data_IF_177858809922
#
_entry.id   IF_177858809922
#
_cell.length_a   1.000
_cell.length_b   1.000
_cell.length_c   1.000
_cell.angle_alpha   90.00
_cell.angle_beta   90.00
_cell.angle_gamma   90.00
#
_symmetry.space_group_name_H-M   'P 1'
#
loop_
_entity.id
_entity.type
_entity.pdbx_description
1 polymer ?
#
# COMPACT_ATOMS: atom_id res chain seq x y z
N UNK A 1 30.62 32.21 -15.97
CA UNK A 1 29.44 31.13 -15.43
C UNK A 1 29.78 31.81 -14.05
N UNK A 2 28.41 32.35 -14.11
CA UNK A 2 27.70 33.12 -12.95
C UNK A 2 27.48 32.21 -11.82
N UNK A 3 27.65 32.29 -10.71
CA UNK A 3 27.62 31.73 -9.27
C UNK A 3 26.56 32.48 -8.52
N UNK A 4 25.23 31.55 -8.82
CA UNK A 4 23.80 32.20 -8.06
C UNK A 4 23.69 32.04 -6.76
N UNK A 5 24.27 32.67 -5.99
CA UNK A 5 24.22 32.35 -4.48
C UNK A 5 22.88 32.20 -4.19
N UNK A 6 22.25 30.96 -4.06
CA UNK A 6 20.44 30.53 -3.91
C UNK A 6 20.76 30.26 -2.52
N UNK A 7 20.97 30.96 -1.91
CA UNK A 7 21.31 31.41 -0.12
C UNK A 7 19.69 31.26 0.05
N UNK A 8 18.47 31.25 -0.75
CA UNK A 8 17.26 30.64 -0.21
C UNK A 8 16.87 29.32 -0.19
N UNK A 9 17.26 28.76 -0.58
CA UNK A 9 16.99 26.63 -0.71
C UNK A 9 18.28 26.55 -0.32
N UNK A 10 19.42 26.70 0.87
CA UNK A 10 19.97 26.10 1.39
C UNK A 10 19.25 25.07 2.17
N UNK A 11 20.20 23.84 2.08
CA UNK A 11 20.07 22.67 2.56
C UNK A 11 18.49 22.18 1.94
N UNK A 12 17.86 22.52 0.88
CA UNK A 12 17.12 22.07 0.06
C UNK A 12 17.24 20.92 -1.05
N UNK A 13 16.87 19.54 -0.73
CA UNK A 13 16.98 18.20 -1.14
C UNK A 13 16.39 18.15 -2.76
N UNK A 14 15.19 18.61 -2.47
CA UNK A 14 14.57 18.05 -3.40
C UNK A 14 13.07 19.19 -3.17
N UNK A 15 12.97 19.42 -4.69
CA UNK A 15 10.92 20.33 -4.64
C UNK A 15 10.39 19.86 -5.82
N UNK A 16 8.74 19.33 -5.19
CA UNK A 16 8.05 19.25 -6.37
C UNK A 16 6.95 20.17 -6.60
N UNK A 17 6.86 21.00 -7.19
CA UNK A 17 5.96 21.82 -7.35
C UNK A 17 4.76 21.99 -8.19
N UNK A 18 3.60 22.22 -7.89
CA UNK A 18 2.12 22.45 -8.37
C UNK A 18 1.55 23.53 -8.72
N UNK A 19 0.48 23.84 -9.41
CA UNK A 19 -0.18 25.11 -9.33
C UNK A 19 -0.76 25.78 -7.87
N UNK A 20 -1.00 24.90 -7.05
CA UNK A 20 -1.25 25.38 -5.97
C UNK A 20 -0.62 24.72 -4.89
N UNK A 21 0.06 23.92 -4.95
CA UNK A 21 1.04 23.46 -3.58
C UNK A 21 2.43 23.31 -3.99
N UNK A 22 3.14 22.67 -3.67
CA UNK A 22 4.44 22.82 -3.00
C UNK A 22 4.94 21.90 -2.77
N UNK A 23 5.70 20.35 -2.64
CA UNK A 23 6.42 19.66 -1.63
C UNK A 23 7.77 20.14 -1.54
N UNK A 24 8.44 19.76 -0.86
CA UNK A 24 9.71 20.21 -0.19
C UNK A 24 10.35 19.47 0.71
N UNK A 25 11.72 19.02 0.80
CA UNK A 25 12.61 18.27 1.44
C UNK A 25 13.28 18.92 1.51
N UNK A 26 13.88 19.25 2.94
CA UNK A 26 14.95 19.93 3.30
C UNK A 26 16.06 19.18 4.33
N UNK A 27 17.08 19.07 4.17
CA UNK A 27 17.92 18.23 4.75
C UNK A 27 18.28 18.95 6.02
N UNK A 28 18.42 18.32 7.16
CA UNK A 28 18.69 19.14 8.56
C UNK A 28 19.86 17.72 9.33
N UNK A 29 20.48 17.28 8.78
CA UNK A 29 21.64 16.64 8.86
C UNK A 29 22.39 17.30 9.72
N UNK A 30 22.45 16.50 10.79
CA UNK A 30 23.77 16.94 12.22
C UNK A 30 24.61 15.52 12.39
N UNK A 31 26.01 15.78 12.73
CA UNK A 31 27.14 14.95 12.85
C UNK A 31 26.79 14.39 13.82
N UNK A 32 27.26 12.85 13.76
CA UNK A 32 27.41 13.20 15.80
C UNK A 32 28.46 13.45 16.62
N UNK A 33 28.39 13.73 17.88
CA UNK A 33 28.87 13.99 18.90
C UNK A 33 29.28 13.20 20.31
N UNK A 34 30.09 13.52 20.83
CA UNK A 34 30.35 12.90 21.81
C UNK A 34 29.27 12.78 22.81
N UNK A 35 28.85 13.81 22.85
CA UNK A 35 27.65 13.80 24.25
C UNK A 35 26.50 13.09 23.80
N UNK A 36 26.27 12.37 22.80
CA UNK A 36 25.29 11.57 22.37
C UNK A 36 25.37 10.26 22.90
N UNK A 37 25.91 9.52 23.26
CA UNK A 37 26.08 8.46 23.78
C UNK A 37 25.95 7.01 23.11
N UNK A 38 25.86 7.38 21.41
CA UNK A 38 25.58 6.45 20.82
C UNK A 38 27.18 5.84 20.35
N UNK A 39 27.35 4.33 19.04
CA UNK A 39 28.58 4.19 18.61
C UNK A 39 29.56 5.20 18.39
N UNK A 40 30.94 5.31 18.10
CA UNK A 40 31.79 6.54 17.67
C UNK A 40 31.13 6.25 16.59
N UNK A 41 31.42 5.67 15.45
CA UNK A 41 31.38 5.11 13.89
C UNK A 41 30.10 5.50 13.34
N UNK A 42 28.69 6.16 14.76
CA UNK A 42 27.68 6.37 13.59
C UNK A 42 27.73 7.58 13.39
N UNK A 43 27.54 7.78 11.92
CA UNK A 43 27.97 9.21 11.61
C UNK A 43 26.92 10.75 11.44
N UNK A 44 25.78 10.01 11.75
CA UNK A 44 24.35 10.99 11.70
C UNK A 44 23.96 10.63 13.22
N UNK A 45 23.72 12.30 14.45
CA UNK A 45 22.76 12.33 15.06
C UNK A 45 21.67 11.77 15.33
N UNK A 46 21.05 11.47 16.22
CA UNK A 46 19.55 10.69 16.47
C UNK A 46 18.65 11.84 15.60
N UNK A 47 19.10 13.17 16.03
CA UNK A 47 17.82 14.21 15.42
C UNK A 47 18.54 15.00 13.92
N UNK A 48 18.93 14.41 13.17
CA UNK A 48 19.46 14.31 12.02
C UNK A 48 17.67 13.89 11.29
N UNK A 49 17.35 14.32 10.56
CA UNK A 49 16.18 14.46 9.80
C UNK A 49 16.00 14.94 8.16
N UNK A 50 14.80 14.82 7.76
CA UNK A 50 14.74 15.29 6.12
C UNK A 50 13.36 15.96 7.26
N UNK A 51 13.11 17.12 6.43
CA UNK A 51 11.99 18.06 6.54
C UNK A 51 11.65 18.53 5.78
N UNK A 52 10.18 17.80 5.79
CA UNK A 52 8.99 17.52 4.75
C UNK A 52 8.53 18.70 5.05
N UNK A 53 8.26 19.47 4.03
CA UNK A 53 7.28 21.18 3.92
C UNK A 53 5.91 20.86 2.89
N UNK A 54 5.03 20.83 2.81
CA UNK A 54 3.78 20.97 2.37
C UNK A 54 3.54 22.52 1.99
N UNK A 55 3.24 23.49 1.29
CA UNK A 55 3.29 24.91 1.45
C UNK A 55 1.58 24.83 0.50
N UNK A 56 0.82 25.52 1.09
CA UNK A 56 -0.28 26.09 -0.15
C UNK A 56 -0.55 27.44 -0.32
N UNK A 57 -0.34 27.64 -2.04
CA UNK A 57 -0.10 28.96 -2.04
C UNK A 57 -1.31 29.62 -2.20
N UNK A 58 -2.14 28.97 -2.03
CA UNK A 58 -3.74 30.25 -1.70
C UNK A 58 -3.69 30.30 -0.18
N UNK A 59 -3.15 29.38 0.70
CA UNK A 59 -3.89 29.88 2.18
C UNK A 59 -2.21 30.73 2.48
N UNK A 60 -1.01 30.57 1.51
CA UNK A 60 0.00 31.13 2.16
C UNK A 60 1.07 30.62 3.33
N UNK A 61 0.37 28.98 3.55
CA UNK A 61 0.92 28.51 4.41
C UNK A 61 1.57 27.41 4.47
N UNK A 62 2.49 26.16 5.28
CA UNK A 62 3.05 25.63 4.84
C UNK A 62 2.66 24.30 6.21
N UNK A 63 2.10 22.96 5.78
CA UNK A 63 2.62 21.69 7.02
C UNK A 63 3.58 21.03 6.91
N UNK A 64 3.91 21.32 8.14
CA UNK A 64 5.80 20.30 8.30
C UNK A 64 5.62 19.62 8.82
N UNK A 65 6.66 18.12 8.79
CA UNK A 65 6.93 17.43 9.41
C UNK A 65 8.35 16.87 9.52
N UNK A 66 8.94 16.24 10.25
CA UNK A 66 10.20 15.28 10.20
C UNK A 66 10.15 13.97 9.96
N UNK A 67 11.08 13.60 9.16
CA UNK A 67 10.88 11.97 9.07
C UNK A 67 12.59 12.13 9.32
N UNK A 68 12.87 10.92 10.63
CA UNK A 68 14.40 10.63 10.93
C UNK A 68 15.25 10.35 9.99
N UNK A 69 16.31 10.44 9.68
CA UNK A 69 16.99 9.82 8.83
C UNK A 69 17.15 8.13 8.92
N UNK A 70 16.91 7.74 9.96
CA UNK A 70 16.98 6.41 10.69
C UNK A 70 16.14 5.85 10.03
N UNK A 71 15.02 6.16 9.67
CA UNK A 71 13.45 5.25 8.73
C UNK A 71 13.84 5.21 7.61
N UNK A 72 14.69 6.27 6.95
CA UNK A 72 14.98 6.02 5.84
C UNK A 72 15.40 4.76 4.60
N UNK A 73 15.69 3.64 5.46
CA UNK A 73 16.09 2.17 4.78
C UNK A 73 14.99 1.40 5.00
N UNK A 74 13.51 1.71 5.61
CA UNK A 74 12.40 1.09 5.77
C UNK A 74 11.51 2.02 4.65
N UNK A 75 12.17 3.38 4.56
CA UNK A 75 10.94 3.90 3.19
C UNK A 75 11.55 3.71 1.82
N UNK A 76 12.82 3.50 1.78
CA UNK A 76 13.34 2.72 0.47
C UNK A 76 12.82 1.88 0.36
N UNK A 77 13.03 0.62 0.97
CA UNK A 77 12.79 -1.09 0.77
C UNK A 77 10.98 -1.35 0.68
N UNK A 78 10.17 0.21 1.54
CA UNK A 78 8.83 -0.42 0.66
C UNK A 78 8.40 0.45 -0.27
N UNK A 79 8.85 1.47 -0.42
CA UNK A 79 9.40 2.10 -1.73
C UNK A 79 9.40 1.07 -3.14
N UNK A 80 10.68 0.06 -2.87
CA UNK A 80 11.35 -0.49 -3.79
C UNK A 80 9.81 -2.08 -3.95
N UNK A 81 9.23 -2.09 -3.51
CA UNK A 81 8.30 -3.38 -3.07
C UNK A 81 7.00 -2.96 -3.55
N UNK A 82 6.52 -1.10 -3.65
CA UNK A 82 5.70 -0.85 -3.71
C UNK A 82 5.75 -0.83 -5.93
N UNK A 83 6.66 -0.75 -6.06
CA UNK A 83 7.43 -0.49 -7.87
C UNK A 83 7.29 -1.48 -8.00
N UNK A 84 7.73 -3.15 -7.54
CA UNK A 84 7.99 -3.94 -8.13
C UNK A 84 6.53 -4.65 -7.85
N UNK A 85 5.42 -4.28 -7.02
CA UNK A 85 3.91 -4.75 -7.36
C UNK A 85 3.69 -3.68 -8.80
N UNK A 86 4.14 -2.41 -8.70
CA UNK A 86 3.17 -1.75 -9.89
C UNK A 86 3.76 -2.50 -11.43
N UNK A 87 4.84 -2.67 -11.33
CA UNK A 87 5.45 -3.30 -12.61
C UNK A 87 4.97 -4.74 -13.14
N UNK A 88 4.71 -5.19 -11.68
CA UNK A 88 4.00 -6.46 -11.89
C UNK A 88 2.58 -6.22 -12.75
N UNK A 89 1.94 -5.78 -12.15
CA UNK A 89 0.54 -5.07 -12.38
C UNK A 89 0.53 -4.48 -14.16
N UNK A 90 1.36 -3.77 -14.34
CA UNK A 90 1.71 -3.09 -15.75
C UNK A 90 2.09 -4.45 -16.42
N UNK A 91 2.99 -4.97 -16.43
CA UNK A 91 3.12 -6.49 -17.18
C UNK A 91 2.08 -7.33 -17.17
N UNK A 92 1.58 -7.87 -16.51
CA UNK A 92 0.26 -8.41 -16.32
C UNK A 92 -0.72 -8.37 -16.95
N UNK A 93 -1.20 -6.91 -17.15
CA UNK A 93 -2.06 -6.07 -17.85
C UNK A 93 -2.22 -6.13 -19.60
N UNK A 94 -0.58 -5.90 -19.69
CA UNK A 94 0.51 -5.93 -21.12
C UNK A 94 -0.15 -7.81 -21.73
N UNK A 95 0.34 -8.96 -20.72
CA UNK A 95 -0.11 -9.86 -20.98
C UNK A 95 -1.33 -10.13 -21.17
N UNK A 96 -2.20 -9.83 -21.10
CA UNK A 96 -3.98 -9.73 -21.08
C UNK A 96 -3.95 -9.36 -22.44
N UNK A 97 -3.17 -8.35 -23.29
CA UNK A 97 -3.60 -7.49 -24.43
C UNK A 97 -3.45 -7.99 -25.56
N UNK A 98 -2.06 -9.23 -25.54
CA UNK A 98 -1.50 -9.41 -26.52
C UNK A 98 -1.99 -11.44 -26.98
N UNK A 99 -3.09 -11.74 -25.73
CA UNK A 99 -3.50 -12.85 -26.15
C UNK A 99 -5.25 -13.04 -26.99
N UNK A 100 -5.37 -12.54 -27.77
CA UNK A 100 -6.39 -13.20 -28.65
C UNK A 100 -5.95 -14.69 -28.97
N UNK A 101 -6.15 -15.38 -27.49
CA UNK A 101 -5.49 -16.67 -27.88
C UNK A 101 -6.09 -18.09 -26.67
N UNK A 102 -7.30 -17.40 -26.13
CA UNK A 102 -7.71 -18.37 -25.10
C UNK A 102 -7.16 -19.72 -24.32
N UNK A 103 -6.59 -18.58 -22.97
CA UNK A 103 -6.57 -19.67 -22.11
C UNK A 103 -6.77 -18.86 -20.65
N UNK A 104 -8.21 -19.18 -20.15
CA UNK A 104 -8.97 -18.88 -18.99
C UNK A 104 -8.21 -20.06 -17.74
N UNK A 105 -7.45 -19.18 -16.80
CA UNK A 105 -7.56 -19.55 -15.18
C UNK A 105 -8.44 -19.59 -15.25
N UNK A 106 -10.08 -20.66 -15.54
CA UNK A 106 -11.45 -20.34 -14.58
C UNK A 106 -10.66 -20.64 -13.11
N UNK A 107 -11.14 -20.54 -11.90
CA UNK A 107 -11.84 -20.53 -10.66
C UNK A 107 -13.08 -21.30 -11.16
N UNK A 108 -12.75 -22.86 -11.45
CA UNK A 108 -13.74 -23.67 -11.45
C UNK A 108 -14.98 -23.62 -10.46
N UNK A 109 -15.77 -23.02 -11.23
CA UNK A 109 -17.49 -23.02 -10.12
C UNK A 109 -18.26 -24.62 -11.00
N UNK A 110 -17.96 -25.42 -9.92
CA UNK A 110 -18.43 -26.97 -9.74
C UNK A 110 -19.48 -26.89 -11.15
N UNK A 111 -19.70 -28.00 -12.07
CA UNK A 111 -20.83 -27.85 -13.03
C UNK A 111 -21.98 -28.08 -12.93
N UNK A 112 -22.48 -28.86 -10.83
CA UNK A 112 -23.73 -28.97 -10.61
C UNK A 112 -24.68 -27.16 -10.25
N UNK A 113 -23.60 -26.10 -10.20
CA UNK A 113 -23.81 -25.06 -10.04
C UNK A 113 -23.75 -24.06 -11.80
N UNK A 114 -23.80 -25.18 -13.03
CA UNK A 114 -23.87 -23.95 -13.98
C UNK A 114 -25.25 -23.91 -14.41
N UNK A 115 -25.82 -22.97 -15.18
CA UNK A 115 -27.16 -22.75 -15.82
C UNK A 115 -26.94 -23.70 -16.43
N UNK A 116 -28.41 -24.42 -16.97
CA UNK A 116 -29.11 -24.96 -18.07
C UNK A 116 -28.91 -24.42 -19.04
N UNK A 117 -28.50 -24.89 -20.54
CA UNK A 117 -28.53 -23.70 -21.86
C UNK A 117 -30.09 -23.80 -22.02
N UNK A 118 -30.66 -25.09 -22.39
CA UNK A 118 -31.94 -25.22 -23.41
C UNK A 118 -32.85 -26.53 -22.43
N UNK A 119 -33.86 -25.92 -23.09
CA UNK A 119 -35.58 -26.94 -22.67
C UNK A 119 -36.46 -26.02 -21.58
N UNK A 120 -37.24 -27.02 -20.83
CA UNK A 120 -37.76 -26.25 -19.83
C UNK A 120 -37.24 -25.98 -18.63
N UNK A 121 -36.13 -26.41 -19.00
CA UNK A 121 -34.68 -26.11 -17.53
C UNK A 121 -34.35 -25.00 -17.47
N UNK A 122 -34.31 -24.18 -18.85
CA UNK A 122 -33.52 -23.37 -19.68
C UNK A 122 -33.04 -22.22 -18.93
N UNK A 123 -31.87 -21.42 -18.39
CA UNK A 123 -31.58 -20.47 -17.40
C UNK A 123 -31.63 -20.79 -15.46
N UNK A 124 -31.59 -22.45 -15.46
CA UNK A 124 -31.44 -23.32 -14.02
C UNK A 124 -30.87 -23.88 -14.01
N UNK A 125 -29.77 -23.69 -12.93
CA UNK A 125 -29.04 -24.61 -12.89
C UNK A 125 -29.51 -25.96 -11.89
N UNK A 126 -28.79 -26.99 -12.05
CA UNK A 126 -29.16 -28.10 -11.34
C UNK A 126 -29.16 -28.28 -9.46
N UNK A 127 -28.04 -27.89 -9.62
CA UNK A 127 -27.82 -27.63 -8.11
C UNK A 127 -28.40 -26.85 -7.23
N UNK A 128 -29.14 -26.10 -7.78
CA UNK A 128 -30.05 -24.61 -7.19
C UNK A 128 -31.22 -25.42 -7.07
N UNK A 129 -31.73 -25.79 -8.08
CA UNK A 129 -32.95 -26.66 -8.04
C UNK A 129 -33.28 -27.85 -7.32
N UNK A 130 -32.15 -28.64 -7.09
CA UNK A 130 -32.04 -29.76 -5.49
C UNK A 130 -32.40 -29.64 -4.19
N UNK A 131 -31.03 -27.84 -3.93
CA UNK A 131 -31.88 -27.15 -3.06
C UNK A 131 -32.75 -26.63 -2.32
N UNK A 132 -33.45 -25.89 -3.24
CA UNK A 132 -34.60 -24.45 -3.26
C UNK A 132 -35.77 -25.88 -3.26
N UNK A 133 -35.66 -26.93 -3.53
CA UNK A 133 -36.95 -27.66 -4.14
C UNK A 133 -37.41 -28.68 -2.82
N UNK A 134 -39.00 -28.48 -2.06
CA UNK A 134 -39.55 -28.57 -1.18
C UNK A 134 -39.54 -30.37 -1.20
N UNK A 135 -39.81 -30.70 -2.49
CA UNK A 135 -40.04 -32.06 -3.36
C UNK A 135 -38.75 -32.24 -3.84
N UNK A 136 -37.58 -32.85 -3.12
CA UNK A 136 -36.43 -32.98 -3.98
C UNK A 136 -36.48 -34.64 -5.32
N UNK A 137 -36.96 -35.49 -4.90
CA UNK A 137 -37.51 -36.44 -5.45
C UNK A 137 -38.18 -36.34 -6.78
N UNK A 138 -38.94 -35.06 -6.54
CA UNK A 138 -39.60 -34.89 -8.14
C UNK A 138 -38.35 -34.30 -9.23
N UNK A 139 -37.60 -33.46 -8.33
CA UNK A 139 -36.44 -32.54 -9.50
C UNK A 139 -35.63 -33.36 -9.82
N UNK A 140 -35.24 -34.93 -8.72
CA UNK A 140 -34.04 -36.05 -9.49
C UNK A 140 -34.68 -36.30 -10.53
N UNK A 141 -36.19 -36.70 -10.98
CA UNK A 141 -36.64 -37.41 -11.65
C UNK A 141 -36.48 -36.50 -12.93
N UNK A 142 -36.92 -35.33 -12.84
CA UNK A 142 -36.86 -33.92 -13.90
C UNK A 142 -35.69 -34.71 -14.62
N UNK A 143 -34.81 -33.91 -13.79
CA UNK A 143 -33.41 -34.11 -14.30
C UNK A 143 -32.77 -35.05 -14.84
N UNK A 144 -33.21 -36.82 -14.09
CA UNK A 144 -33.02 -37.74 -14.87
C UNK A 144 -33.36 -37.43 -16.11
N UNK A 145 -34.58 -37.64 -16.14
CA UNK A 145 -35.12 -37.31 -17.80
C UNK A 145 -34.70 -36.72 -18.93
N UNK A 146 -34.20 -35.13 -18.20
CA UNK A 146 -33.85 -34.13 -19.34
C UNK A 146 -32.23 -34.56 -19.37
N UNK A 147 -31.49 -35.28 -18.73
CA UNK A 147 -30.44 -35.82 -18.73
C UNK A 147 -30.39 -36.77 -19.68
N UNK A 148 -31.31 -38.09 -19.73
CA UNK A 148 -31.26 -39.09 -20.65
C UNK A 148 -31.67 -38.09 -22.14
N UNK A 149 -32.82 -37.29 -22.50
CA UNK A 149 -33.03 -36.54 -23.80
C UNK A 149 -31.77 -36.04 -24.34
N UNK A 150 -31.44 -35.54 -23.37
CA UNK A 150 -29.86 -34.60 -23.94
C UNK A 150 -29.11 -36.04 -24.81
N UNK A 151 -28.25 -37.48 -23.69
CA UNK A 151 -27.32 -37.81 -23.96
C UNK A 151 -27.70 -38.75 -25.27
N UNK A 152 -29.17 -38.93 -25.92
CA UNK A 152 -30.18 -39.00 -27.31
C UNK A 152 -29.09 -38.43 -28.14
N UNK A 153 -29.14 -37.22 -28.14
CA UNK A 153 -29.08 -36.20 -29.07
C UNK A 153 -27.51 -35.44 -29.01
N UNK A 154 -26.75 -35.96 -28.00
CA UNK A 154 -25.42 -35.45 -28.22
C UNK A 154 -24.60 -35.46 -29.43
N UNK A 155 -24.52 -36.58 -29.91
CA UNK A 155 -23.88 -36.76 -31.48
C UNK A 155 -24.34 -35.72 -32.22
N UNK A 156 -25.57 -35.35 -32.48
CA UNK A 156 -26.22 -34.46 -33.08
C UNK A 156 -25.91 -32.90 -32.49
N UNK A 157 -25.87 -32.81 -31.52
CA UNK A 157 -25.64 -31.35 -30.63
C UNK A 157 -24.59 -31.74 -29.73
N UNK A 158 -23.09 -31.41 -29.92
CA UNK A 158 -22.22 -31.51 -28.53
C UNK A 158 -22.07 -30.15 -27.71
N UNK A 159 -22.78 -29.16 -28.30
CA UNK A 159 -23.07 -28.48 -27.08
C UNK A 159 -24.02 -29.10 -25.85
N UNK A 160 -24.69 -29.71 -25.96
CA UNK A 160 -25.36 -30.57 -25.09
C UNK A 160 -24.28 -31.30 -24.35
N UNK A 161 -23.05 -31.41 -23.87
CA UNK A 161 -22.54 -32.29 -23.14
C UNK A 161 -22.12 -31.40 -21.98
N UNK A 162 -21.94 -30.09 -21.75
CA UNK A 162 -22.25 -29.04 -20.87
C UNK A 162 -23.59 -29.57 -19.80
N UNK A 163 -24.53 -29.66 -20.40
CA UNK A 163 -26.11 -29.36 -19.86
C UNK A 163 -25.87 -30.47 -19.27
N UNK A 164 -25.23 -31.97 -19.80
CA UNK A 164 -25.42 -33.30 -19.42
C UNK A 164 -24.29 -33.69 -18.50
N UNK A 165 -23.11 -32.64 -18.24
CA UNK A 165 -22.13 -32.86 -17.35
C UNK A 165 -22.47 -32.16 -15.72
N UNK A 166 -23.52 -31.00 -15.96
CA UNK A 166 -23.82 -30.18 -14.99
C UNK A 166 -25.28 -30.44 -14.10
N UNK A 167 -25.72 -31.34 -15.35
CA UNK A 167 -26.82 -32.11 -14.43
C UNK A 167 -26.28 -33.89 -13.73
N UNK A 168 -25.26 -34.19 -14.38
CA UNK A 168 -24.83 -35.81 -13.57
C UNK A 168 -24.22 -35.09 -12.27
N UNK A 169 -23.35 -34.31 -12.23
CA UNK A 169 -22.72 -33.47 -11.20
C UNK A 169 -23.21 -33.45 -9.70
N UNK A 170 -24.56 -32.43 -10.37
CA UNK A 170 -25.35 -32.37 -9.19
C UNK A 170 -26.11 -33.65 -8.81
N UNK A 171 -26.45 -34.54 -9.78
CA UNK A 171 -26.90 -35.59 -9.03
C UNK A 171 -26.16 -36.44 -7.94
N UNK A 172 -24.90 -36.35 -8.59
CA UNK A 172 -24.06 -37.33 -7.36
C UNK A 172 -23.74 -36.17 -6.68
N UNK A 173 -23.84 -35.00 -6.41
CA UNK A 173 -23.14 -34.43 -5.37
C UNK A 173 -24.91 -34.47 -3.95
N UNK A 174 -25.55 -34.28 -4.77
CA UNK A 174 -26.96 -34.82 -4.01
C UNK A 174 -27.03 -36.03 -3.26
N UNK A 175 -26.51 -37.19 -4.08
CA UNK A 175 -26.61 -38.39 -3.68
C UNK A 175 -25.45 -38.63 -2.56
N UNK A 176 -24.20 -37.54 -2.95
CA UNK A 176 -23.42 -38.13 -1.87
C UNK A 176 -23.50 -37.14 -0.53
N UNK A 177 -24.18 -35.93 -0.82
CA UNK A 177 -24.99 -35.26 0.51
C UNK A 177 -23.94 -34.01 0.56
N UNK A 178 -23.19 -33.70 -0.27
CA UNK A 178 -22.29 -32.72 -0.18
C UNK A 178 -22.50 -31.16 -1.13
N UNK A 179 -23.89 -31.42 -1.29
CA UNK A 179 -24.05 -30.57 -2.83
C UNK A 179 -24.46 -28.85 -2.18
N UNK A 180 -24.29 -28.76 -0.60
CA UNK A 180 -24.43 -27.40 -0.38
C UNK A 180 -23.18 -26.85 0.03
N UNK A 181 -21.91 -27.91 0.23
CA UNK A 181 -20.44 -27.50 0.11
C UNK A 181 -20.16 -27.44 -1.24
N UNK A 182 -20.90 -28.24 -2.28
CA UNK A 182 -20.51 -27.58 -3.50
C UNK A 182 -21.05 -26.30 -4.48
N UNK A 183 -21.95 -26.21 -3.38
CA UNK A 183 -22.34 -24.15 -3.74
C UNK A 183 -21.38 -23.31 -4.06
N UNK A 184 -21.30 -22.65 -4.86
CA UNK A 184 -20.56 -21.44 -5.01
C UNK A 184 -20.77 -20.17 -4.21
N UNK A 185 -20.21 -20.11 -3.19
CA UNK A 185 -20.78 -18.56 -2.19
C UNK A 185 -21.59 -17.59 -2.84
N UNK A 186 -22.62 -17.04 -2.85
CA UNK A 186 -23.13 -16.27 -3.57
C UNK A 186 -22.85 -14.88 -3.37
N UNK A 187 -21.96 -14.75 -2.10
CA UNK A 187 -20.79 -13.53 -1.78
C UNK A 187 -19.22 -13.41 -3.56
N UNK A 188 -19.71 -14.11 -4.11
CA UNK A 188 -18.98 -13.96 -5.30
C UNK A 188 -19.17 -13.45 -6.44
N UNK A 189 -20.20 -12.98 -6.36
CA UNK A 189 -20.91 -12.24 -7.39
C UNK A 189 -21.06 -10.67 -7.64
N UNK A 190 -20.04 -9.99 -6.46
CA UNK A 190 -19.55 -9.33 -6.49
C UNK A 190 -18.62 -9.26 -7.55
N UNK A 191 -18.73 -8.43 -8.71
CA UNK A 191 -17.55 -8.15 -9.45
C UNK A 191 -16.53 -7.89 -8.45
N UNK A 192 -15.40 -8.34 -8.36
CA UNK A 192 -14.28 -8.33 -6.97
C UNK A 192 -13.68 -7.23 -7.53
N UNK A 193 -13.93 -5.75 -7.52
CA UNK A 193 -12.77 -4.77 -8.15
C UNK A 193 -11.94 -5.06 -7.01
N UNK A 194 -10.84 -5.14 -8.07
CA UNK A 194 -9.82 -6.25 -7.22
C UNK A 194 -9.40 -4.85 -5.76
N UNK A 195 -9.51 -5.72 -4.70
CA UNK A 195 -9.79 -4.57 -3.77
C UNK A 195 -8.53 -3.94 -3.73
N UNK A 196 -8.62 -2.44 -3.70
CA UNK A 196 -7.80 -1.28 -4.02
C UNK A 196 -6.36 -1.46 -3.22
N UNK A 197 -5.02 -2.02 -3.45
CA UNK A 197 -3.94 -2.44 -2.93
C UNK A 197 -3.41 -1.08 -2.39
N UNK A 198 -3.40 -0.52 -1.27
CA UNK A 198 -3.24 0.63 -0.32
C UNK A 198 -2.12 0.06 0.36
N UNK A 199 -0.71 0.32 0.00
CA UNK A 199 0.34 0.06 0.91
C UNK A 199 0.57 1.47 1.60
N UNK A 200 0.86 1.04 2.87
CA UNK A 200 1.72 2.41 4.20
C UNK A 200 3.30 1.84 3.89
N UNK A 201 3.82 3.25 3.08
CA UNK A 201 4.89 3.28 3.17
C UNK A 201 5.68 3.62 3.98
N UNK A 202 4.92 4.57 4.59
CA UNK A 202 5.68 5.62 5.67
C UNK A 202 4.59 6.10 6.31
N UNK A 203 4.46 5.35 7.87
CA UNK A 203 3.49 6.31 8.76
C UNK A 203 4.14 6.62 10.32
N UNK A 204 4.08 7.90 10.87
CA UNK A 204 4.13 8.25 11.98
C UNK A 204 3.23 8.46 13.15
N UNK A 205 3.19 7.50 14.38
CA UNK A 205 2.56 8.68 15.32
C UNK A 205 2.44 9.64 15.76
N UNK A 206 1.25 10.64 15.69
CA UNK A 206 1.59 11.81 16.29
C UNK A 206 2.72 12.30 17.33
N UNK A 207 3.46 13.35 16.73
CA UNK A 207 5.05 13.48 17.37
C UNK A 207 4.60 14.99 17.30
N UNK A 208 5.29 15.49 19.33
CA UNK A 208 5.10 16.99 19.46
C UNK A 208 6.81 17.40 19.25
N UNK A 209 6.61 18.44 19.19
CA UNK A 209 8.13 19.41 19.01
C UNK A 209 8.08 19.88 20.92
N UNK A 210 9.18 20.33 21.01
CA UNK A 210 9.78 20.81 22.66
C UNK A 210 9.32 22.11 22.77
N UNK A 211 8.97 22.76 21.56
CA UNK A 211 8.11 24.06 21.84
C UNK A 211 7.02 24.10 22.31
N UNK A 212 6.49 25.20 23.19
CA UNK A 212 5.08 25.35 24.46
C UNK A 212 4.85 26.37 23.57
N UNK A 213 3.36 26.73 23.25
CA UNK A 213 3.01 28.01 22.68
C UNK A 213 1.24 27.80 23.21
N UNK A 214 1.30 28.76 24.47
CA UNK A 214 -0.17 28.95 25.60
C UNK A 214 -0.74 27.71 26.13
N UNK A 215 0.52 26.53 26.87
CA UNK A 215 0.26 25.50 27.55
C UNK A 215 -0.09 24.00 26.08
N UNK A 216 0.22 24.68 25.04
CA UNK A 216 -0.17 23.59 24.10
C UNK A 216 1.25 23.34 23.27
N UNK A 217 1.84 22.06 22.76
CA UNK A 217 2.69 21.32 21.90
C UNK A 217 2.19 21.33 20.12
N UNK A 218 3.28 22.21 19.61
CA UNK A 218 3.26 22.15 18.16
C UNK A 218 3.54 20.35 17.99
N UNK A 219 2.82 20.03 17.24
CA UNK A 219 2.47 18.47 16.80
C UNK A 219 2.24 18.35 15.45
N UNK A 220 2.73 17.33 14.95
CA UNK A 220 2.83 16.80 13.71
C UNK A 220 2.57 15.66 13.19
N UNK A 221 1.89 14.71 12.14
CA UNK A 221 2.00 13.64 11.79
C UNK A 221 2.66 13.64 9.53
N UNK A 222 3.13 12.46 9.72
CA UNK A 222 2.92 12.29 8.17
C UNK A 222 2.64 10.42 8.08
N UNK A 223 1.98 10.70 6.79
CA UNK A 223 1.75 9.50 5.96
C UNK A 223 1.74 9.46 4.35
N UNK A 224 2.49 8.72 4.08
CA UNK A 224 2.28 8.30 2.47
C UNK A 224 2.32 6.84 2.79
N UNK A 225 1.70 6.80 1.56
CA UNK A 225 0.44 5.76 0.96
C UNK A 225 1.46 5.53 -0.55
N UNK A 226 1.34 4.05 -0.92
CA UNK A 226 0.98 3.93 -2.83
C UNK A 226 -0.58 2.96 -2.67
N UNK A 227 -0.91 3.63 -4.33
CA UNK A 227 -2.23 2.93 -4.32
C UNK A 227 -1.87 2.25 -5.84
N UNK A 228 -1.16 1.20 -6.14
CA UNK A 228 -0.44 0.98 -7.59
C UNK A 228 -1.74 1.10 -8.69
N UNK A 229 -2.84 1.04 -8.51
CA UNK A 229 -3.80 1.47 -9.77
C UNK A 229 -4.46 2.28 -9.99
N UNK A 230 -3.58 3.57 -9.31
CA UNK A 230 -3.32 5.30 -9.42
C UNK A 230 -2.77 5.78 -10.37
N UNK A 231 -3.07 6.31 -11.12
CA UNK A 231 -2.20 7.77 -12.30
C UNK A 231 -1.08 8.45 -11.12
N UNK A 232 -1.98 8.75 -10.30
CA UNK A 232 -0.88 9.36 -9.15
C UNK A 232 -0.69 8.14 -7.87
N UNK A 233 0.33 7.00 -7.83
CA UNK A 233 -0.12 6.19 -7.45
C UNK A 233 0.44 6.32 -5.69
N UNK A 234 1.43 7.70 -5.38
CA UNK A 234 1.81 7.88 -4.32
C UNK A 234 1.13 9.20 -3.47
N UNK A 235 0.85 9.13 -2.53
CA UNK A 235 0.28 10.28 -1.94
C UNK A 235 0.99 10.37 -0.45
N UNK A 236 1.64 11.76 -0.19
CA UNK A 236 2.06 12.41 1.41
C UNK A 236 0.93 13.38 1.88
N UNK A 237 0.72 12.74 3.08
CA UNK A 237 -0.32 13.85 3.68
C UNK A 237 0.63 14.06 5.23
N UNK A 238 0.17 15.27 5.39
CA UNK A 238 0.77 15.80 6.36
C UNK A 238 -0.47 16.53 7.38
N UNK A 239 -0.10 16.09 8.74
CA UNK A 239 -1.15 17.37 9.45
C UNK A 239 0.04 17.89 10.82
N UNK A 240 -0.64 19.04 10.81
CA UNK A 240 -0.54 19.95 12.12
C UNK A 240 -1.52 20.42 13.06
N UNK A 241 -1.13 20.35 14.29
CA UNK A 241 -1.66 20.54 15.38
C UNK A 241 -0.89 21.71 16.38
N UNK A 242 -2.21 22.19 17.44
CA UNK A 242 -1.61 22.14 18.67
C UNK A 242 -2.35 20.93 19.64
N UNK A 243 -1.84 20.69 20.57
CA UNK A 243 -2.52 19.58 21.79
C UNK A 243 -1.45 19.82 22.80
N UNK A 244 -1.78 19.31 24.05
CA UNK A 244 -1.52 19.23 25.54
C UNK A 244 -0.54 17.89 25.41
N UNK A 245 0.23 17.19 26.17
CA UNK A 245 0.67 16.23 26.46
C UNK A 245 0.11 15.34 27.75
N UNK A 246 -0.21 14.41 27.75
CA UNK A 246 -0.86 13.88 29.06
C UNK A 246 0.06 13.11 30.02
N UNK A 247 0.25 12.46 31.24
CA UNK A 247 1.54 12.09 31.97
C UNK A 247 0.55 10.68 32.45
N UNK A 248 1.45 9.80 31.69
CA UNK A 248 1.64 8.67 32.06
C UNK A 248 2.15 8.12 33.52
N UNK A 249 1.86 7.01 33.97
CA UNK A 249 2.80 6.86 35.47
C UNK A 249 4.18 5.78 34.75
N UNK A 250 4.47 5.47 33.80
CA UNK A 250 6.39 5.35 33.04
C UNK A 250 6.88 6.81 32.76
N UNK A 251 6.40 7.67 32.75
CA UNK A 251 7.31 8.87 32.95
C UNK A 251 6.67 9.17 31.14
N UNK A 252 6.37 8.49 30.28
CA UNK A 252 5.75 8.91 29.02
C UNK A 252 4.60 9.73 28.90
N UNK A 253 4.90 10.77 28.22
CA UNK A 253 3.94 11.40 27.67
C UNK A 253 2.87 11.82 26.77
N UNK A 254 2.21 11.32 26.31
CA UNK A 254 1.82 11.13 25.19
C UNK A 254 0.84 12.06 24.46
N UNK A 255 0.67 12.24 23.53
CA UNK A 255 -0.01 13.92 22.89
C UNK A 255 -1.72 13.57 22.97
N UNK A 256 -2.22 14.72 23.77
CA UNK A 256 -3.59 14.08 23.72
C UNK A 256 -4.64 14.77 22.51
N UNK A 257 -4.69 14.08 21.74
CA UNK A 257 -5.27 14.41 20.50
C UNK A 257 -6.95 14.69 20.42
N UNK A 258 -7.58 14.58 21.87
CA UNK A 258 -9.16 15.01 22.44
C UNK A 258 -8.69 16.10 22.24
N UNK A 259 -8.01 16.66 22.79
CA UNK A 259 -7.86 18.44 23.04
C UNK A 259 -6.80 19.17 22.02
N UNK A 260 -6.99 18.37 20.56
CA UNK A 260 -6.42 19.22 20.06
C UNK A 260 -6.77 20.32 19.44
N UNK A 261 -6.18 21.20 19.23
CA UNK A 261 -6.37 22.57 18.20
C UNK A 261 -5.94 22.80 17.19
N UNK A 262 -6.28 23.71 16.12
CA UNK A 262 -6.01 23.62 14.70
C UNK A 262 -5.48 22.49 14.23
N UNK A 263 -5.91 21.65 13.99
CA UNK A 263 -5.89 20.17 13.41
C UNK A 263 -6.23 20.86 11.66
N UNK A 264 -4.54 21.17 11.13
CA UNK A 264 -4.58 21.70 9.55
C UNK A 264 -4.48 20.03 8.55
N UNK A 265 -4.47 19.48 7.69
CA UNK A 265 -4.43 18.58 7.04
C UNK A 265 -4.16 18.75 5.82
N UNK A 266 -3.30 18.58 4.98
CA UNK A 266 -3.10 18.83 3.45
C UNK A 266 -2.71 17.14 3.23
N UNK A 267 -2.79 17.02 2.11
CA UNK A 267 -2.05 16.18 1.36
C UNK A 267 -1.79 16.45 -0.74
N UNK A 268 -0.54 15.83 -0.78
CA UNK A 268 -0.41 15.42 -2.64
C UNK A 268 -0.11 14.86 -2.98
N UNK A 269 -0.68 14.45 -4.13
CA UNK A 269 -0.32 13.05 -5.14
C UNK A 269 0.69 13.44 -6.03
N UNK A 270 1.53 11.86 -6.25
CA UNK A 270 2.40 12.08 -6.72
C UNK A 270 2.66 10.88 -7.68
N UNK A 271 3.53 11.31 -9.33
CA UNK A 271 3.69 9.91 -9.88
C UNK A 271 4.58 9.22 -9.47
N UNK A 272 4.60 8.32 -9.91
CA UNK A 272 5.71 7.21 -9.88
C UNK A 272 7.02 7.92 -10.20
N UNK A 273 7.29 8.40 -11.07
CA UNK A 273 8.54 8.92 -11.14
C UNK A 273 8.92 9.99 -10.14
N UNK A 274 8.37 10.97 -9.93
CA UNK A 274 8.20 11.82 -8.81
C UNK A 274 8.40 11.29 -8.02
N UNK A 275 7.91 10.30 -7.02
CA UNK A 275 8.46 9.93 -5.54
C UNK A 275 9.55 9.03 -5.37
N UNK A 276 10.07 8.51 -6.66
CA UNK A 276 11.07 7.79 -6.78
C UNK A 276 12.32 8.57 -6.66
N UNK A 277 11.98 9.72 -7.35
CA UNK A 277 12.97 10.56 -7.47
C UNK A 277 13.40 11.57 -6.43
N UNK A 278 12.13 11.53 -5.80
CA UNK A 278 11.96 11.96 -3.87
C UNK A 278 13.32 10.99 -3.14
N UNK A 279 12.73 9.67 -3.42
CA UNK A 279 13.58 9.22 -2.56
C UNK A 279 15.16 8.28 -2.95
N UNK A 280 15.35 8.60 -4.18
CA UNK A 280 16.73 8.55 -4.49
C UNK A 280 17.16 9.93 -4.26
N UNK A 281 17.01 10.73 -4.51
CA UNK A 281 17.89 11.98 -3.64
C UNK A 281 17.85 12.29 -1.99
N UNK A 282 16.83 12.12 -1.42
CA UNK A 282 17.11 11.55 0.04
C UNK A 282 18.21 10.46 0.32
N UNK A 283 17.78 9.52 -0.28
CA UNK A 283 19.37 8.61 -0.68
C UNK A 283 20.65 9.14 -0.84
N UNK A 284 20.69 9.33 -1.97
CA UNK A 284 21.83 9.89 -2.77
C UNK A 284 22.28 11.35 -1.43
N UNK A 285 21.62 11.63 -0.97
CA UNK A 285 22.03 13.09 0.12
C UNK A 285 22.31 13.15 1.35
N UNK A 286 22.05 11.52 1.92
CA UNK A 286 22.29 10.77 2.99
C UNK A 286 24.03 10.11 2.98
N UNK A 287 24.14 9.73 1.81
CA UNK A 287 25.47 8.99 1.00
C UNK A 287 26.36 10.06 0.54
N UNK A 288 26.21 11.05 0.46
CA UNK A 288 27.22 11.99 -0.02
C UNK A 288 27.46 12.72 1.51
N UNK A 289 26.88 12.93 2.12
CA UNK A 289 26.87 13.06 3.82
C UNK A 289 28.35 12.36 4.10
N UNK A 290 27.28 11.35 4.32
CA UNK A 290 28.00 10.18 4.61
C UNK A 290 29.65 10.27 4.32
N UNK A 291 29.66 10.61 2.52
CA UNK A 291 31.66 10.50 2.36
C UNK A 291 31.89 11.29 2.56
N UNK A 292 31.79 12.58 3.24
CA UNK A 292 32.28 13.89 4.06
C UNK A 292 32.72 13.54 4.97
N UNK A 293 31.51 13.14 5.44
CA UNK A 293 31.93 13.00 7.23
C UNK A 293 32.48 11.99 7.94
N UNK A 294 32.55 10.72 7.03
CA UNK A 294 33.15 9.28 7.44
C UNK A 294 34.65 9.24 7.89
N UNK A 295 35.66 9.96 6.62
CA UNK A 295 36.88 9.94 6.72
C UNK A 295 37.54 10.90 8.33
N UNK A 296 36.56 11.78 8.16
CA UNK A 296 37.23 12.36 9.65
C UNK A 296 36.91 11.53 10.99
N UNK A 297 35.84 11.04 10.88
CA UNK A 297 35.40 9.97 12.07
C UNK A 297 36.69 9.18 12.28
N UNK A 298 36.81 8.59 11.10
CA UNK A 298 37.78 7.34 11.39
C UNK A 298 38.93 7.40 11.35
N UNK A 299 39.42 8.89 11.21
CA UNK A 299 40.67 9.08 11.87
C UNK A 299 40.67 9.26 12.94
N UNK A 300 39.54 9.85 13.51
CA UNK A 300 39.45 9.92 14.85
C UNK A 300 39.63 8.83 15.86
N UNK A 301 38.38 7.90 15.26
CA UNK A 301 38.34 6.62 15.72
C UNK A 301 39.97 5.95 15.67
N UNK A 302 40.69 6.00 14.64
CA UNK A 302 42.03 5.30 14.77
C UNK A 302 42.81 5.89 15.96
N UNK A 303 43.03 7.30 16.10
CA UNK A 303 43.64 7.92 17.32
C UNK A 303 42.99 8.26 18.42
N UNK A 304 41.61 7.68 19.14
CA UNK A 304 40.95 6.81 20.44
C UNK A 304 41.09 5.69 20.89
N UNK A 305 41.45 4.89 19.20
CA UNK A 305 41.92 3.54 19.69
C UNK A 305 43.67 3.13 20.12
N UNK A 306 44.10 3.88 19.43
CA UNK A 306 45.72 3.77 19.45
C UNK A 306 47.00 4.64 20.18
N UNK A 307 46.06 5.84 20.13
CA UNK A 307 46.36 6.97 21.11
C UNK A 307 46.44 6.73 22.63
N UNK A 308 45.29 6.17 22.87
CA UNK A 308 44.29 6.35 24.18
C UNK A 308 45.06 5.44 25.22
N UNK A 309 46.02 5.17 24.99
CA UNK A 309 47.25 4.45 26.19
C UNK A 309 48.18 5.77 26.72
N UNK A 310 47.76 6.45 27.13
CA UNK A 310 48.35 7.37 28.03
C UNK A 310 47.91 7.86 29.10
N UNK A 311 47.32 6.84 30.32
CA UNK A 311 46.87 7.70 31.10
C UNK A 311 46.66 6.56 32.50
#
# INVERSE_FOLDING_TARGET
MEEKNNKKYAGQVIDIPRAKSRLSFTDRLQRMTEEEGEPFLNIFSQRSIYLVSLFDFEKGSSLIANIPVGDMPLIVKRTDCAEEAMFRLSSEELAVSDDVGATETQTEISPAFQPLRMGKLAGKAPGDMLLESLNKQAIVATLTSQMEFLKQRVRQYPKNQADITAISTALECFQLGILEDCKPDESQAAVQTPKEKNYIIYKTPVKHQKKIIDGMHPCYSVLITCTPTKEYPYRVELMNCYAPLGELKSGMKPVLMEQAKDIRKDKIDLTEAEWVRVVDCLKSNLEAARQVWYPALRTQDAKNRWNGNAS
#
